data_IF_005616853615
#
_entry.id   IF_005616853615
#
_cell.length_a   1.000
_cell.length_b   1.000
_cell.length_c   1.000
_cell.angle_alpha   90.00
_cell.angle_beta   90.00
_cell.angle_gamma   90.00
#
_symmetry.space_group_name_H-M   'P 1'
#
loop_
_entity.id
_entity.type
_entity.pdbx_description
1 polymer ?
#
# COMPACT_ATOMS: atom_id res chain seq x y z
N UNK A 1 -11.53 5.39 19.33
CA UNK A 1 -10.77 6.05 17.66
C UNK A 1 -11.49 6.60 16.91
N UNK A 2 -11.40 7.40 16.37
CA UNK A 2 -12.32 8.37 15.08
C UNK A 2 -12.24 7.71 14.08
N UNK A 3 -13.34 7.14 13.25
CA UNK A 3 -13.46 6.87 12.61
C UNK A 3 -13.79 7.99 11.53
N UNK A 4 -12.87 7.41 10.19
CA UNK A 4 -12.45 8.57 9.16
C UNK A 4 -12.85 8.25 7.70
N UNK A 5 -14.19 8.23 7.06
CA UNK A 5 -14.17 7.79 5.76
C UNK A 5 -13.15 8.03 4.86
N UNK A 6 -12.53 7.34 3.74
CA UNK A 6 -11.11 8.07 2.91
C UNK A 6 -11.39 7.13 1.66
N UNK A 7 -10.68 8.10 0.59
CA UNK A 7 -11.06 7.30 -0.89
C UNK A 7 -9.41 6.99 -0.84
N UNK A 8 -8.96 5.89 -1.23
CA UNK A 8 -7.40 5.80 -1.55
C UNK A 8 -7.42 4.85 -2.63
N UNK A 9 -6.47 5.52 -3.14
CA UNK A 9 -5.69 4.98 -4.31
C UNK A 9 -4.90 3.73 -4.34
N UNK A 10 -5.07 2.56 -4.14
CA UNK A 10 -4.04 1.17 -4.25
C UNK A 10 -2.93 1.22 -4.89
N UNK A 11 -1.86 1.28 -4.31
CA UNK A 11 -0.60 1.58 -4.81
C UNK A 11 0.33 0.02 -4.74
N UNK A 12 0.57 -0.07 -3.93
CA UNK A 12 1.62 -1.81 -3.09
C UNK A 12 0.52 -1.96 -2.25
N UNK A 13 0.59 -3.65 -2.97
CA UNK A 13 -0.07 -4.51 -2.05
C UNK A 13 1.11 -5.93 -2.30
N UNK A 14 1.25 -5.92 -0.56
CA UNK A 14 2.31 -7.05 -0.61
C UNK A 14 1.68 -8.41 -0.81
N UNK A 15 2.54 -9.37 -1.31
CA UNK A 15 2.58 -10.80 -1.20
C UNK A 15 1.81 -11.64 0.18
N UNK A 16 0.35 -12.56 0.17
CA UNK A 16 0.90 -12.84 1.15
C UNK A 16 1.27 -13.90 2.26
N UNK A 17 1.74 -13.89 2.96
CA UNK A 17 2.65 -14.27 4.01
C UNK A 17 1.84 -15.55 4.66
N UNK A 18 1.77 -16.56 4.69
CA UNK A 18 1.07 -17.48 4.69
C UNK A 18 1.92 -17.52 7.07
N UNK A 19 0.39 -17.45 7.29
CA UNK A 19 0.95 -17.78 8.81
C UNK A 19 0.04 -18.27 9.81
N UNK A 20 0.93 -18.94 10.21
CA UNK A 20 -0.03 -20.46 11.51
C UNK A 20 -1.29 -19.22 12.86
N UNK A 21 -1.03 -17.87 12.75
CA UNK A 21 -1.64 -17.11 13.79
C UNK A 21 -2.48 -16.41 13.32
N UNK A 22 -2.72 -16.05 11.99
CA UNK A 22 -3.27 -15.16 11.09
C UNK A 22 -3.80 -15.68 10.48
N UNK A 23 -4.90 -16.48 9.56
CA UNK A 23 -5.31 -16.60 8.31
C UNK A 23 -4.63 -15.71 7.40
N UNK A 24 -4.14 -15.88 6.23
CA UNK A 24 -3.49 -14.47 5.67
C UNK A 24 -3.47 -13.27 5.83
N UNK A 25 -2.63 -12.24 6.18
CA UNK A 25 -2.62 -10.62 6.83
C UNK A 25 -1.57 -10.14 5.55
N UNK A 26 -2.23 -9.04 4.56
CA UNK A 26 -1.55 -8.41 3.78
C UNK A 26 -1.34 -7.08 4.10
N UNK A 27 -0.44 -6.34 3.78
CA UNK A 27 -0.41 -5.22 4.35
C UNK A 27 -0.82 -4.34 2.51
N UNK A 28 -1.11 -3.43 2.77
CA UNK A 28 -1.32 -2.92 1.30
C UNK A 28 -1.44 -1.15 1.84
N UNK A 29 -1.03 -0.44 0.99
CA UNK A 29 -0.66 0.93 0.81
C UNK A 29 -1.10 1.89 -0.35
N UNK A 30 -1.33 2.96 0.18
CA UNK A 30 -1.88 3.73 -0.79
C UNK A 30 -1.73 5.40 -0.66
N UNK A 31 -2.57 6.52 -1.65
CA UNK A 31 -2.30 7.81 -1.64
C UNK A 31 -3.97 7.97 -1.03
N UNK A 32 -4.42 8.84 -0.48
CA UNK A 32 -6.10 9.65 -0.04
C UNK A 32 -6.06 10.42 -1.41
N UNK A 33 -7.44 10.82 -1.42
CA UNK A 33 -7.65 11.52 -2.46
C UNK A 33 -6.65 13.34 -2.76
N UNK A 34 -6.41 13.39 -0.99
CA UNK A 34 -5.65 14.84 -0.73
C UNK A 34 -4.53 14.54 -0.67
N UNK A 35 -3.88 13.12 -1.15
CA UNK A 35 -2.29 13.11 -1.29
C UNK A 35 -1.73 12.81 -0.45
N UNK A 36 -2.16 12.40 0.63
CA UNK A 36 -1.22 11.55 1.75
C UNK A 36 -1.43 10.48 1.64
N UNK A 37 -0.19 9.81 1.97
CA UNK A 37 0.26 8.41 1.78
C UNK A 37 -0.69 7.93 3.08
N UNK A 38 -1.35 6.37 3.01
CA UNK A 38 -1.70 5.63 3.93
C UNK A 38 -1.32 3.94 3.62
N UNK A 39 -1.06 3.96 4.75
CA UNK A 39 -0.76 2.23 5.23
C UNK A 39 -1.87 1.53 5.93
N UNK A 40 -2.48 0.69 5.44
CA UNK A 40 -3.89 -0.51 5.92
C UNK A 40 -2.96 -1.78 6.54
N UNK A 41 -3.04 -1.78 7.58
CA UNK A 41 -2.51 -3.10 8.16
C UNK A 41 -3.29 -3.54 9.11
N UNK A 42 -3.60 -5.06 9.42
CA UNK A 42 -3.50 -6.13 8.74
C UNK A 42 -5.04 -6.18 7.33
N UNK A 43 -4.82 -6.33 6.61
CA UNK A 43 -5.85 -6.85 5.42
C UNK A 43 -6.12 -8.15 5.23
N UNK A 44 -7.19 -8.51 5.68
CA UNK A 44 -7.52 -9.80 5.62
C UNK A 44 -7.42 -10.40 4.12
N UNK A 45 -7.22 -9.42 3.08
CA UNK A 45 -7.39 -9.78 1.62
C UNK A 45 -8.26 -10.65 1.03
N UNK A 46 -7.82 -12.06 1.17
CA UNK A 46 -7.83 -13.92 0.69
C UNK A 46 -9.82 -13.73 1.27
N UNK A 47 -9.66 -13.19 2.06
CA UNK A 47 -11.28 -13.40 2.58
C UNK A 47 -12.39 -12.11 2.53
N UNK A 48 -11.91 -11.39 1.67
CA UNK A 48 -12.55 -10.15 1.27
C UNK A 48 -13.51 -10.91 -0.03
N UNK A 49 -14.77 -10.84 0.27
CA UNK A 49 -15.71 -11.06 -0.92
C UNK A 49 -15.36 -10.41 -1.55
N UNK A 50 -15.46 -11.02 -3.05
CA UNK A 50 -15.00 -10.89 -4.61
C UNK A 50 -15.38 -9.79 -5.10
N UNK A 51 -16.80 -8.82 -4.67
CA UNK A 51 -16.54 -7.82 -4.82
C UNK A 51 -15.75 -6.40 -4.00
N UNK A 52 -15.37 -7.10 -2.98
CA UNK A 52 -14.35 -5.70 -2.44
C UNK A 52 -12.54 -6.30 -2.27
N UNK A 53 -12.35 -7.23 -3.55
CA UNK A 53 -11.22 -7.40 -4.03
C UNK A 53 -10.67 -6.44 -4.82
N UNK A 54 -10.22 -5.09 -4.33
CA UNK A 54 -9.61 -4.31 -5.31
C UNK A 54 -8.37 -4.95 -5.79
N UNK A 55 -7.70 -3.99 -7.21
CA UNK A 55 -6.30 -4.21 -7.84
C UNK A 55 -5.57 -3.24 -7.06
N UNK A 56 -4.41 -3.28 -7.94
CA UNK A 56 -3.65 -2.34 -7.75
C UNK A 56 -3.50 -0.95 -8.88
N UNK A 57 -3.84 -0.01 -8.52
CA UNK A 57 -3.93 1.51 -9.12
C UNK A 57 -5.49 1.41 -9.30
N UNK A 58 -6.88 0.55 -8.28
CA UNK A 58 -7.81 1.05 -8.23
C UNK A 58 -8.34 1.82 -7.11
N UNK A 59 -8.75 3.03 -7.12
CA UNK A 59 -9.63 3.54 -6.09
C UNK A 59 -10.55 2.82 -5.09
N UNK A 60 -10.18 2.95 -3.57
CA UNK A 60 -11.51 2.45 -3.07
C UNK A 60 -12.01 3.00 -1.82
N UNK A 61 -13.18 3.58 -1.62
CA UNK A 61 -13.68 4.05 -0.31
C UNK A 61 -13.94 2.81 0.89
N UNK A 62 -13.49 3.48 2.41
CA UNK A 62 -13.50 2.40 3.37
C UNK A 62 -13.35 3.45 4.51
N UNK A 63 -14.13 3.08 5.58
CA UNK A 63 -13.86 3.96 6.91
C UNK A 63 -12.66 3.27 7.33
N UNK A 64 -11.77 4.03 7.74
CA UNK A 64 -10.43 3.84 8.56
C UNK A 64 -9.95 4.41 9.88
N UNK A 65 -9.69 3.77 10.76
CA UNK A 65 -8.87 4.46 12.04
C UNK A 65 -7.71 3.80 11.99
N UNK A 66 -7.14 5.13 12.76
CA UNK A 66 -5.15 4.98 13.27
C UNK A 66 -4.93 4.00 13.80
N UNK A 67 -3.94 3.23 13.74
CA UNK A 67 -3.52 1.96 14.16
C UNK A 67 -2.26 2.49 15.36
N UNK A 68 -3.02 2.69 16.32
CA UNK A 68 -2.08 2.90 17.67
C UNK A 68 -1.14 2.39 18.12
N UNK A 69 -0.94 0.80 17.91
CA UNK A 69 0.21 -0.49 17.64
C UNK A 69 1.14 -0.28 16.84
N UNK A 70 1.33 0.81 15.81
CA UNK A 70 1.96 1.08 15.06
C UNK A 70 2.63 2.39 14.81
N UNK A 71 3.48 2.41 15.28
CA UNK A 71 3.82 4.25 15.21
C UNK A 71 4.47 4.87 14.32
N UNK A 72 4.30 4.29 13.08
CA UNK A 72 4.54 4.95 11.60
C UNK A 72 3.34 5.88 11.32
N UNK A 73 3.53 7.58 11.27
CA UNK A 73 2.40 8.41 11.20
C UNK A 73 1.22 8.08 10.01
N UNK A 74 1.42 6.81 8.65
CA UNK A 74 0.47 6.26 7.69
C UNK A 74 0.02 5.11 8.38
N UNK A 75 -0.11 4.43 9.57
CA UNK A 75 -0.76 3.59 9.77
C UNK A 75 -2.20 3.55 10.37
N UNK A 76 -2.85 2.70 9.54
CA UNK A 76 -4.29 2.46 9.71
C UNK A 76 -4.82 1.20 9.58
N UNK A 77 -6.10 1.29 10.31
CA UNK A 77 -6.38 -0.04 10.10
C UNK A 77 -8.47 0.32 9.58
N UNK A 78 -8.52 -0.55 8.56
CA UNK A 78 -10.19 -0.67 8.03
C UNK A 78 -10.87 -0.79 9.52
N UNK A 79 -11.47 -0.37 9.75
CA UNK A 79 -12.37 -0.50 10.68
C UNK A 79 -13.90 -0.90 10.81
N UNK A 80 -14.19 -1.54 9.38
CA UNK A 80 -15.07 -2.53 9.05
C UNK A 80 -14.76 -2.97 7.61
N UNK A 81 -14.34 -4.02 7.51
CA UNK A 81 -14.36 -4.71 5.68
C UNK A 81 -15.55 -4.91 4.79
N UNK A 82 -16.67 -4.70 5.77
CA UNK A 82 -18.23 -4.51 5.30
C UNK A 82 -18.13 -2.73 4.35
N UNK A 83 -17.31 -2.01 4.53
CA UNK A 83 -17.44 -0.40 4.14
C UNK A 83 -16.58 -0.36 2.90
N UNK A 84 -15.86 -1.52 2.47
CA UNK A 84 -14.79 -1.17 1.58
C UNK A 84 -15.58 -1.34 0.36
N UNK A 85 -15.71 -0.03 -0.20
CA UNK A 85 -16.27 0.13 -1.82
C UNK A 85 -14.92 0.38 -2.89
N UNK A 86 -15.59 -0.53 -3.63
CA UNK A 86 -14.50 -0.45 -4.98
C UNK A 86 -15.13 0.51 -6.04
N UNK A 87 -13.86 1.88 -6.44
CA UNK A 87 -14.38 2.66 -7.46
C UNK A 87 -13.75 2.22 -8.58
N UNK A 88 -13.24 3.76 -9.42
CA UNK A 88 -12.79 3.43 -10.49
C UNK A 88 -11.58 2.99 -10.72
N UNK A 89 -10.70 2.09 -11.44
CA UNK A 89 -9.44 1.47 -11.78
C UNK A 89 -8.72 2.70 -12.84
N UNK A 90 -7.62 3.03 -12.29
CA UNK A 90 -6.63 4.13 -13.26
C UNK A 90 -5.90 3.03 -14.46
N UNK A 91 -6.49 3.16 -15.67
CA UNK A 91 -5.70 2.32 -17.07
C UNK A 91 -4.39 2.22 -17.20
N UNK A 92 -3.60 2.23 -18.31
CA UNK A 92 -2.41 2.25 -18.29
C UNK A 92 -2.04 2.76 -19.47
N UNK A 93 -3.21 3.76 -20.23
CA UNK A 93 -3.39 4.43 -21.52
C UNK A 93 -2.58 5.46 -21.44
N UNK A 94 -2.27 5.76 -22.57
CA UNK A 94 -1.09 6.81 -23.24
C UNK A 94 0.23 6.82 -22.50
N UNK A 95 0.55 5.58 -22.28
CA UNK A 95 1.90 5.23 -21.62
C UNK A 95 1.98 5.76 -19.52
N UNK A 96 0.74 5.23 -19.52
CA UNK A 96 0.21 5.48 -17.83
C UNK A 96 0.04 7.07 -17.39
N UNK A 97 -0.37 7.67 -18.32
CA UNK A 97 -0.26 8.93 -18.40
C UNK A 97 -1.13 9.66 -16.91
N UNK A 98 -2.28 9.26 -16.75
CA UNK A 98 -3.25 9.67 -15.64
C UNK A 98 -2.54 8.93 -14.24
N UNK A 99 -2.22 7.73 -14.29
CA UNK A 99 -1.54 7.44 -12.91
C UNK A 99 -0.11 8.01 -12.76
N UNK A 100 0.67 8.63 -13.85
CA UNK A 100 1.71 9.62 -13.24
C UNK A 100 1.51 10.93 -12.83
N UNK A 101 0.50 11.61 -13.73
CA UNK A 101 -0.04 12.82 -13.28
C UNK A 101 -0.55 12.81 -11.72
N UNK A 102 -1.39 11.40 -11.45
CA UNK A 102 -1.77 11.29 -10.08
C UNK A 102 -0.74 11.39 -8.85
N UNK A 103 0.35 10.78 -9.26
CA UNK A 103 1.29 10.57 -8.48
C UNK A 103 1.96 11.60 -8.76
N UNK A 104 2.77 12.19 -9.29
CA UNK A 104 3.68 13.61 -9.20
C UNK A 104 2.78 14.94 -8.82
N UNK A 105 1.14 14.96 -9.49
CA UNK A 105 0.45 15.84 -8.51
C UNK A 105 0.67 16.30 -7.38
N UNK A 106 0.59 15.23 -6.63
CA UNK A 106 0.01 14.61 -5.14
C UNK A 106 0.80 14.63 -3.91
N UNK A 107 2.32 13.83 -4.64
CA UNK A 107 3.44 13.52 -3.96
C UNK A 107 4.59 14.02 -4.04
N UNK A 108 4.93 14.20 -3.10
CA UNK A 108 6.72 14.37 -3.24
C UNK A 108 7.56 13.86 -4.09
N UNK A 109 8.44 13.98 -4.67
CA UNK A 109 9.25 12.56 -5.64
C UNK A 109 10.64 13.24 -4.49
N UNK A 110 11.18 12.18 -4.00
CA UNK A 110 12.69 11.87 -3.19
C UNK A 110 13.43 11.54 -4.41
N UNK A 111 14.56 12.25 -3.97
CA UNK A 111 15.94 11.88 -5.36
C UNK A 111 16.82 11.45 -4.15
N UNK A 112 17.06 11.72 -2.93
CA UNK A 112 17.91 11.97 -1.80
C UNK A 112 17.68 11.11 -0.45
N UNK A 113 18.20 9.64 -0.55
CA UNK A 113 18.28 8.69 0.44
C UNK A 113 18.28 9.26 1.85
N UNK A 114 19.38 10.27 1.52
CA UNK A 114 19.49 10.59 3.01
C UNK A 114 18.72 11.48 3.84
N UNK A 115 17.98 12.21 3.14
CA UNK A 115 17.05 12.74 3.05
C UNK A 115 15.93 12.04 3.99
N UNK A 116 15.81 11.04 3.28
CA UNK A 116 14.57 10.09 3.47
C UNK A 116 15.14 9.25 4.80
N UNK A 117 16.00 9.08 4.68
CA UNK A 117 16.79 8.61 6.31
C UNK A 117 16.61 9.42 7.34
N UNK A 118 16.83 10.70 7.49
CA UNK A 118 16.67 11.60 8.65
C UNK A 118 15.25 11.71 9.11
N UNK A 119 14.06 11.86 8.02
CA UNK A 119 12.99 12.02 8.29
C UNK A 119 12.44 10.58 8.77
N UNK A 120 12.61 9.16 8.26
CA UNK A 120 12.21 8.32 9.18
C UNK A 120 12.83 8.14 10.23
N UNK A 121 13.75 8.44 10.61
CA UNK A 121 14.52 8.10 12.01
C UNK A 121 13.79 9.30 13.04
N UNK A 122 13.21 10.38 12.36
CA UNK A 122 12.23 11.09 12.93
C UNK A 122 10.73 11.00 13.12
N UNK A 123 10.52 9.73 12.88
CA UNK A 123 9.05 9.04 12.51
C UNK A 123 8.14 10.11 12.01
N UNK A 124 9.02 11.06 10.59
CA UNK A 124 7.82 11.50 9.90
C UNK A 124 7.07 11.06 8.55
N UNK A 125 7.61 10.23 8.09
CA UNK A 125 7.20 9.27 7.20
C UNK A 125 8.54 8.07 7.43
N UNK A 126 7.09 7.14 6.28
CA UNK A 126 7.73 5.77 6.26
C UNK A 126 7.51 5.16 4.80
N UNK A 127 7.17 5.60 4.07
CA UNK A 127 6.41 5.30 2.90
C UNK A 127 6.95 7.14 1.92
N UNK A 128 7.56 6.53 0.75
CA UNK A 128 7.90 7.66 -0.37
C UNK A 128 7.73 7.09 -1.55
N UNK A 129 7.53 8.44 -2.51
CA UNK A 129 7.62 8.10 -3.64
C UNK A 129 9.54 8.54 -4.37
N UNK A 130 10.23 7.71 -4.48
CA UNK A 130 11.45 7.68 -4.61
C UNK A 130 11.81 7.73 -6.41
N UNK A 131 12.94 8.65 -6.41
CA UNK A 131 13.06 8.87 -7.95
C UNK A 131 15.15 8.29 -8.37
N UNK A 132 15.64 7.12 -8.39
CA UNK A 132 16.60 6.70 -8.50
C UNK A 132 17.45 7.83 -9.43
N UNK A 133 18.80 7.73 -9.09
CA UNK A 133 19.59 8.90 -10.06
C UNK A 133 20.08 7.76 -11.35
N UNK A 134 20.13 6.63 -10.92
CA UNK A 134 20.12 5.88 -12.29
C UNK A 134 20.17 4.61 -12.05
N UNK A 135 19.15 3.67 -12.99
CA UNK A 135 18.72 2.21 -12.73
C UNK A 135 19.77 1.50 -13.55
N UNK A 136 20.33 0.84 -13.44
CA UNK A 136 21.63 0.07 -13.38
C UNK A 136 21.60 -1.09 -14.10
N UNK A 137 20.26 -1.95 -13.63
CA UNK A 137 20.20 -3.33 -14.26
C UNK A 137 19.19 -3.79 -13.90
N UNK A 138 18.67 -4.79 -14.29
CA UNK A 138 17.21 -5.63 -14.10
C UNK A 138 17.43 -7.17 -14.05
N UNK A 139 17.74 -7.48 -12.88
CA UNK A 139 17.76 -9.21 -12.55
C UNK A 139 16.61 -9.86 -12.61
N UNK A 140 16.42 -10.76 -13.69
CA UNK A 140 14.90 -11.84 -13.04
C UNK A 140 15.36 -13.08 -13.07
N UNK A 141 15.59 -14.08 -12.01
CA UNK A 141 15.52 -14.92 -11.43
C UNK A 141 14.37 -16.29 -11.22
N UNK A 142 14.28 -17.35 -11.74
CA UNK A 142 13.10 -18.34 -11.25
C UNK A 142 13.65 -18.55 -10.00
N UNK A 143 12.14 -18.27 -9.18
CA UNK A 143 12.61 -18.31 -7.97
C UNK A 143 11.42 -19.98 -7.56
N UNK A 144 12.23 -20.86 -6.55
CA UNK A 144 11.66 -22.03 -6.19
C UNK A 144 10.08 -22.04 -6.21
N UNK A 145 9.01 -22.87 -6.57
CA UNK A 145 7.88 -23.40 -6.75
C UNK A 145 7.55 -23.77 -5.02
N UNK A 146 8.31 -24.30 -3.90
CA UNK A 146 8.20 -24.82 -3.11
C UNK A 146 8.33 -23.53 -1.75
N UNK A 147 7.22 -22.94 -1.09
CA UNK A 147 7.21 -22.87 0.11
C UNK A 147 8.17 -23.18 1.26
N UNK A 148 8.69 -22.23 2.05
CA UNK A 148 9.59 -22.45 3.12
C UNK A 148 9.16 -23.08 4.36
N UNK A 149 9.26 -24.47 5.04
CA UNK A 149 8.49 -24.89 5.82
C UNK A 149 8.42 -24.85 6.88
N UNK A 150 9.52 -24.14 7.63
CA UNK A 150 9.32 -23.22 8.88
C UNK A 150 8.09 -22.19 8.62
N UNK A 151 8.04 -21.21 7.71
CA UNK A 151 7.07 -20.25 7.50
C UNK A 151 5.59 -21.01 7.42
N UNK A 152 5.53 -22.33 6.69
CA UNK A 152 4.01 -22.73 6.47
C UNK A 152 3.62 -23.79 7.55
N UNK A 153 4.44 -24.79 7.68
CA UNK A 153 4.25 -25.99 8.90
C UNK A 153 4.23 -25.13 10.50
#
# INVERSE_FOLDING_TARGET
MRKEKKKILILVKTYPVLSKKYSELVCTAGITEEGSWIRIYPVPFRFLEYEKKYSKFQWIEADVIKNTSDPRPESYKIADIKTIKLLDAIDTKNGWRKRKDLLFKNLTVFDNTNELIKKANKNELSLALFKPAKILDFIVEKADSKWDKEIVE
#
